data_IF_771531156702
#
_entry.id   IF_771531156702
#
_cell.length_a   1.000
_cell.length_b   1.000
_cell.length_c   1.000
_cell.angle_alpha   90.00
_cell.angle_beta   90.00
_cell.angle_gamma   90.00
#
_symmetry.space_group_name_H-M   'P 1'
#
loop_
_entity.id
_entity.type
_entity.pdbx_description
1 polymer ?
#
# COMPACT_ATOMS: atom_id res chain seq x y z
N UNK A 1 9.70 14.56 8.58
CA UNK A 1 9.91 13.33 7.99
C UNK A 1 9.41 13.34 7.08
N UNK A 2 10.45 12.60 5.65
CA UNK A 2 9.84 12.14 4.23
C UNK A 2 8.79 11.35 4.45
N UNK A 3 7.38 11.17 4.18
CA UNK A 3 6.56 10.33 4.11
C UNK A 3 7.38 9.38 3.03
N UNK A 4 6.76 8.01 3.51
CA UNK A 4 7.38 6.79 1.99
C UNK A 4 5.89 5.90 2.72
N UNK A 5 5.99 5.62 1.10
CA UNK A 5 4.29 4.60 0.98
C UNK A 5 4.90 3.33 0.07
N UNK A 6 4.65 2.33 0.80
CA UNK A 6 4.66 1.26 -0.37
C UNK A 6 3.37 0.42 -0.62
N UNK A 7 3.63 0.18 -1.63
CA UNK A 7 2.57 -0.98 -2.38
C UNK A 7 2.92 -1.95 -2.56
N UNK A 8 1.73 -3.19 -2.03
CA UNK A 8 1.82 -4.36 -1.42
C UNK A 8 0.59 -5.02 -2.17
N UNK A 9 0.41 -5.94 -2.62
CA UNK A 9 -0.13 -7.16 -2.95
C UNK A 9 -1.22 -7.86 -1.88
N UNK A 10 -2.48 -8.07 -1.82
CA UNK A 10 -3.50 -8.76 -0.96
C UNK A 10 -3.23 -10.08 -1.44
N UNK A 11 -3.13 -11.17 -1.24
CA UNK A 11 -3.58 -12.45 -1.57
C UNK A 11 -4.66 -13.30 -0.90
N UNK A 12 -5.61 -14.03 -1.25
CA UNK A 12 -6.33 -14.52 -0.65
C UNK A 12 -5.89 -15.11 -0.01
N UNK A 13 -5.92 -15.63 1.48
CA UNK A 13 -5.48 -16.73 2.51
C UNK A 13 -6.30 -18.01 2.07
N UNK A 14 -7.28 -18.24 1.13
CA UNK A 14 -7.90 -19.70 0.87
C UNK A 14 -7.59 -19.79 -0.52
N UNK A 15 -6.72 -19.48 -1.54
CA UNK A 15 -6.70 -19.82 -2.87
C UNK A 15 -5.16 -20.19 -2.72
N UNK A 16 -4.85 -21.62 -3.02
CA UNK A 16 -3.24 -22.56 -3.68
C UNK A 16 -3.64 -21.89 -5.11
N UNK A 17 -3.96 -20.62 -5.89
CA UNK A 17 -3.24 -20.33 -6.13
C UNK A 17 -3.27 -18.47 -5.94
N UNK A 18 -2.15 -18.28 -5.79
CA UNK A 18 -1.78 -16.86 -5.62
C UNK A 18 -2.51 -15.62 -6.39
N UNK A 19 -4.29 -15.68 -6.18
CA UNK A 19 -4.58 -14.32 -7.22
C UNK A 19 -4.76 -13.43 -6.22
N UNK A 20 -3.86 -12.13 -6.48
CA UNK A 20 -3.92 -10.82 -6.31
C UNK A 20 -5.73 -10.78 -6.23
N UNK A 21 -5.94 -10.09 -4.72
CA UNK A 21 -7.42 -9.83 -4.49
C UNK A 21 -7.27 -8.11 -3.80
N UNK A 22 -6.48 -7.70 -3.84
CA UNK A 22 -6.09 -5.99 -3.77
C UNK A 22 -4.77 -5.21 -3.48
N UNK A 23 -4.79 -4.21 -3.05
CA UNK A 23 -3.63 -3.45 -2.87
C UNK A 23 -3.59 -2.64 -1.93
N UNK A 24 -2.59 -2.65 -1.10
CA UNK A 24 -2.21 -1.95 0.08
C UNK A 24 -1.34 -0.76 -0.05
N UNK A 25 -1.88 0.47 0.40
CA UNK A 25 -0.63 1.25 0.45
C UNK A 25 -0.39 1.15 2.11
N UNK A 26 0.94 1.17 2.65
CA UNK A 26 1.87 1.12 4.04
C UNK A 26 2.50 2.44 3.88
N UNK A 27 2.33 3.00 4.96
CA UNK A 27 3.54 4.21 5.21
C UNK A 27 4.75 3.42 6.13
N UNK A 28 5.72 3.68 5.19
CA UNK A 28 7.10 3.15 5.81
C UNK A 28 7.62 4.64 6.17
N UNK A 29 7.45 5.04 6.25
CA UNK A 29 7.72 6.05 7.34
C UNK A 29 8.54 6.24 8.50
N UNK A 30 7.86 5.16 9.23
CA UNK A 30 8.60 4.81 10.68
C UNK A 30 8.95 3.17 10.05
N UNK A 31 10.29 2.61 10.11
CA UNK A 31 10.76 1.53 10.21
C UNK A 31 10.69 0.29 11.13
N UNK A 32 10.09 0.77 12.21
CA UNK A 32 9.84 0.05 13.68
C UNK A 32 8.16 0.06 13.52
N UNK A 33 7.68 0.83 12.91
CA UNK A 33 5.64 0.90 13.04
C UNK A 33 5.52 1.16 11.65
N UNK A 34 5.64 0.07 10.55
CA UNK A 34 4.43 0.11 9.33
C UNK A 34 3.04 -0.05 9.06
N UNK A 35 2.27 1.08 8.87
CA UNK A 35 0.67 0.44 9.09
C UNK A 35 0.02 0.79 7.94
N UNK A 36 -1.10 -0.17 7.42
CA UNK A 36 -2.05 0.20 6.08
C UNK A 36 -2.82 1.69 6.52
N UNK A 37 -2.20 2.31 5.77
CA UNK A 37 -3.36 3.45 5.14
C UNK A 37 -4.44 3.36 4.44
N UNK A 38 -4.47 2.98 3.05
CA UNK A 38 -5.28 2.52 1.92
C UNK A 38 -5.62 1.26 1.60
N UNK A 39 -6.51 0.93 1.19
CA UNK A 39 -6.65 -0.31 0.68
C UNK A 39 -7.53 -0.27 -0.92
N UNK A 40 -6.73 -0.92 -1.90
CA UNK A 40 -7.59 -0.85 -3.27
C UNK A 40 -7.88 -2.12 -4.37
N UNK A 41 -8.70 -1.85 -5.33
CA UNK A 41 -8.64 -3.14 -5.83
C UNK A 41 -8.01 -3.37 -7.28
N UNK A 42 -7.02 -2.10 -7.52
CA UNK A 42 -6.46 -2.39 -8.57
C UNK A 42 -4.98 -1.75 -8.02
N UNK A 43 -3.93 -2.11 -9.08
CA UNK A 43 -2.20 -1.55 -8.32
C UNK A 43 -2.09 0.00 -8.98
N UNK A 44 -2.74 0.43 -9.73
CA UNK A 44 -2.74 1.84 -10.53
C UNK A 44 -3.38 2.99 -9.02
N UNK A 45 -4.25 2.38 -8.41
CA UNK A 45 -5.44 3.45 -7.68
C UNK A 45 -4.51 3.39 -6.23
N UNK A 46 -3.90 2.18 -5.69
CA UNK A 46 -2.84 1.93 -4.47
C UNK A 46 -1.36 2.74 -5.21
N UNK A 47 -0.63 2.86 -6.29
CA UNK A 47 0.35 3.52 -6.35
C UNK A 47 -0.51 5.00 -6.66
N UNK A 48 -1.38 5.67 -7.18
CA UNK A 48 -1.79 6.77 -7.01
C UNK A 48 -1.94 7.57 -5.31
N UNK A 49 -2.29 6.63 -5.02
CA UNK A 49 -3.14 6.60 -3.47
C UNK A 49 -1.23 6.97 -2.80
N UNK A 50 -0.27 6.19 -3.03
CA UNK A 50 1.12 6.31 -2.50
C UNK A 50 1.63 7.77 -3.21
N UNK A 51 1.34 8.02 -4.18
CA UNK A 51 2.08 8.67 -4.40
C UNK A 51 1.60 10.54 -3.95
N UNK A 52 0.31 10.23 -3.42
CA UNK A 52 -0.40 11.25 -3.03
C UNK A 52 0.04 11.50 -0.97
N UNK A 53 -0.18 10.52 -0.65
CA UNK A 53 0.71 9.94 0.74
C UNK A 53 1.90 11.12 0.77
N UNK A 54 2.95 10.53 -0.01
CA UNK A 54 4.09 11.26 -0.51
C UNK A 54 4.16 12.84 -0.33
N UNK A 55 3.13 13.41 -1.31
CA UNK A 55 3.02 14.69 -1.50
C UNK A 55 2.28 15.31 -0.88
N UNK A 56 1.62 15.10 0.18
CA UNK A 56 0.91 15.56 1.04
C UNK A 56 1.76 16.62 1.82
N UNK A 57 2.82 16.22 2.42
CA UNK A 57 3.49 17.29 3.10
C UNK A 57 4.55 18.15 2.42
N UNK A 58 4.09 18.47 0.67
CA UNK A 58 4.79 19.29 0.08
C UNK A 58 4.42 20.59 -0.21
#
# INVERSE_FOLDING_TARGET
MQKQARVEPVFAARAMNEKVTGWVVIDESQPDNENVVSEHDTQDDALRAAERFENDEH
#
